data_IF_446688927664
#
_entry.id   IF_446688927664
#
_cell.length_a   1.000
_cell.length_b   1.000
_cell.length_c   1.000
_cell.angle_alpha   90.00
_cell.angle_beta   90.00
_cell.angle_gamma   90.00
#
_symmetry.space_group_name_H-M   'P 1'
#
loop_
_entity.id
_entity.type
_entity.pdbx_description
1 polymer ?
#
# COMPACT_ATOMS: atom_id res chain seq x y z
N UNK A 1 -21.50 -4.51 -17.91
CA UNK A 1 -19.87 -3.79 -17.50
C UNK A 1 -19.02 -4.18 -16.61
N UNK A 2 -19.47 -4.51 -15.34
CA UNK A 2 -18.69 -4.97 -14.36
C UNK A 2 -17.40 -6.26 -14.92
N UNK A 3 -17.68 -7.06 -15.39
CA UNK A 3 -16.73 -8.49 -16.08
C UNK A 3 -15.75 -7.29 -16.47
N UNK A 4 -15.89 -6.74 -17.73
CA UNK A 4 -14.88 -6.59 -18.13
C UNK A 4 -13.73 -5.30 -16.99
N UNK A 5 -14.16 -4.70 -16.49
CA UNK A 5 -13.76 -4.21 -15.53
C UNK A 5 -12.89 -4.26 -14.93
N UNK A 6 -12.55 -5.66 -14.12
CA UNK A 6 -12.20 -6.72 -13.57
C UNK A 6 -10.93 -7.41 -14.44
N UNK A 7 -11.79 -8.00 -15.40
CA UNK A 7 -10.36 -8.49 -16.53
C UNK A 7 -9.59 -7.51 -16.85
N UNK A 8 -9.47 -5.85 -16.66
CA UNK A 8 -8.62 -5.28 -17.27
C UNK A 8 -7.78 -4.98 -15.90
N UNK A 9 -7.96 -4.71 -14.89
CA UNK A 9 -7.61 -4.64 -13.59
C UNK A 9 -6.64 -5.60 -13.18
N UNK A 10 -7.18 -7.06 -13.66
CA UNK A 10 -6.49 -8.71 -13.39
C UNK A 10 -5.34 -8.08 -14.66
N UNK A 11 -5.35 -7.99 -15.59
CA UNK A 11 -4.50 -7.98 -16.73
C UNK A 11 -3.60 -7.27 -16.76
N UNK A 12 -3.91 -5.77 -16.13
CA UNK A 12 -3.07 -4.84 -15.61
C UNK A 12 -2.11 -4.85 -15.06
N UNK A 13 -2.47 -6.04 -13.65
CA UNK A 13 -1.60 -6.87 -13.05
C UNK A 13 -0.60 -7.86 -13.40
N UNK A 14 -1.15 -8.80 -13.95
CA UNK A 14 -0.76 -9.68 -14.73
C UNK A 14 0.18 -9.10 -15.55
N UNK A 15 0.02 -8.41 -16.29
CA UNK A 15 1.30 -7.51 -16.99
C UNK A 15 2.49 -7.19 -15.94
N UNK A 16 2.40 -6.35 -14.74
CA UNK A 16 3.48 -6.09 -14.11
C UNK A 16 4.07 -7.08 -13.45
N UNK A 17 3.58 -8.18 -13.00
CA UNK A 17 4.47 -9.58 -12.56
C UNK A 17 5.16 -9.75 -13.90
N UNK A 18 4.38 -10.04 -15.11
CA UNK A 18 5.02 -10.59 -15.91
C UNK A 18 6.46 -9.34 -16.76
N UNK A 19 6.10 -8.26 -16.50
CA UNK A 19 7.00 -7.71 -16.18
C UNK A 19 8.45 -7.60 -15.70
N UNK A 20 8.50 -7.61 -14.05
CA UNK A 20 8.93 -8.01 -12.84
C UNK A 20 9.90 -9.23 -13.30
N UNK A 21 9.19 -10.33 -13.56
CA UNK A 21 10.08 -11.63 -13.75
C UNK A 21 10.71 -11.05 -15.45
N UNK A 22 10.21 -10.29 -16.49
CA UNK A 22 11.37 -10.25 -17.23
C UNK A 22 12.41 -9.45 -16.90
N UNK A 23 12.10 -8.57 -16.17
CA UNK A 23 13.52 -7.48 -15.68
C UNK A 23 14.34 -8.18 -15.08
N UNK A 24 14.01 -9.56 -13.88
CA UNK A 24 14.99 -10.19 -13.52
C UNK A 24 15.44 -11.39 -14.08
N UNK A 25 14.70 -12.06 -15.21
CA UNK A 25 15.82 -13.17 -15.90
C UNK A 25 16.97 -12.28 -16.88
N UNK A 26 16.51 -10.73 -16.81
CA UNK A 26 17.74 -9.70 -17.73
C UNK A 26 18.53 -9.50 -17.03
N UNK A 27 18.26 -9.93 -15.79
CA UNK A 27 19.07 -8.66 -14.24
C UNK A 27 19.02 -6.64 -14.71
N UNK A 28 18.05 -6.91 -15.25
CA UNK A 28 18.01 -5.46 -15.50
C UNK A 28 17.26 -4.73 -14.15
N UNK A 29 17.29 -3.09 -14.10
CA UNK A 29 16.74 -2.75 -13.01
C UNK A 29 15.60 -2.59 -12.65
N UNK A 30 15.12 -3.03 -11.33
CA UNK A 30 13.41 -3.00 -11.12
C UNK A 30 12.86 -1.14 -11.38
N UNK A 31 11.62 -1.39 -11.99
CA UNK A 31 10.98 -0.10 -12.23
C UNK A 31 10.64 0.43 -10.89
N UNK A 32 10.41 1.99 -11.20
CA UNK A 32 9.76 2.42 -10.24
C UNK A 32 8.54 2.55 -9.67
N UNK A 33 7.39 2.85 -9.01
CA UNK A 33 6.53 2.29 -8.75
C UNK A 33 5.50 2.98 -9.79
N UNK A 34 5.68 4.20 -10.05
CA UNK A 34 5.34 5.07 -11.12
C UNK A 34 5.06 4.67 -12.61
N UNK A 35 6.31 3.61 -12.88
CA UNK A 35 6.38 2.76 -14.05
C UNK A 35 5.16 1.54 -13.98
N UNK A 36 5.46 1.19 -12.87
CA UNK A 36 4.59 -0.07 -12.70
C UNK A 36 3.01 0.17 -12.68
N UNK A 37 2.75 1.18 -11.95
CA UNK A 37 1.45 1.72 -12.13
C UNK A 37 1.30 2.27 -13.77
N UNK A 38 1.39 2.73 -14.43
CA UNK A 38 1.48 3.26 -15.99
C UNK A 38 1.47 1.38 -16.56
N UNK A 39 2.22 0.79 -16.37
CA UNK A 39 2.19 -0.97 -17.24
C UNK A 39 1.08 -0.97 -16.79
N UNK A 40 -0.05 -0.86 -15.38
CA UNK A 40 -1.00 -1.43 -15.15
C UNK A 40 -1.98 -0.16 -15.66
N UNK A 41 -1.51 0.31 -16.30
CA UNK A 41 -3.05 1.59 -16.40
C UNK A 41 -3.90 2.12 -15.44
N UNK A 42 -2.86 2.15 -14.01
CA UNK A 42 -3.46 2.40 -12.79
C UNK A 42 -3.00 3.81 -12.62
N UNK A 43 -3.31 4.78 -11.66
CA UNK A 43 -2.88 5.75 -11.39
C UNK A 43 -2.01 5.45 -10.03
N UNK A 44 -0.43 6.20 -10.10
CA UNK A 44 0.31 5.63 -8.84
C UNK A 44 -0.43 5.97 -7.50
N UNK A 45 -1.50 6.79 -7.09
CA UNK A 45 -2.07 6.34 -5.43
C UNK A 45 -2.73 4.82 -5.70
N UNK A 46 -3.51 4.65 -6.19
CA UNK A 46 -4.60 3.04 -6.15
C UNK A 46 -3.13 1.89 -6.30
N UNK A 47 -2.24 2.19 -7.31
CA UNK A 47 -1.30 0.92 -7.90
C UNK A 47 -1.14 -0.15 -6.65
N UNK A 48 -0.32 0.52 -5.25
CA UNK A 48 0.26 0.26 -4.30
C UNK A 48 -0.90 -1.06 -3.76
N UNK A 49 -1.96 -0.65 -3.78
CA UNK A 49 -2.99 -0.89 -2.79
C UNK A 49 -4.05 -1.67 -3.49
N UNK A 50 -4.19 -1.81 -4.98
CA UNK A 50 -4.96 -2.57 -6.23
C UNK A 50 -4.28 -3.45 -6.25
N UNK A 51 -2.88 -3.35 -6.41
CA UNK A 51 -2.12 -4.27 -6.46
C UNK A 51 -1.52 -5.54 -5.04
N UNK A 52 -1.36 -5.05 -4.17
CA UNK A 52 -1.60 -6.23 -2.95
C UNK A 52 -3.01 -6.44 -2.77
N UNK A 53 -4.31 -5.76 -2.94
CA UNK A 53 -5.53 -6.17 -2.60
C UNK A 53 -6.03 -7.19 -3.48
N UNK A 54 -5.01 -7.58 -4.76
CA UNK A 54 -5.60 -8.71 -5.67
C UNK A 54 -4.14 -9.71 -5.88
N UNK A 55 -3.41 -9.30 -5.53
CA UNK A 55 -2.54 -10.79 -5.32
C UNK A 55 -2.09 -11.19 -3.95
N UNK A 56 -2.13 -10.37 -3.02
CA UNK A 56 -2.07 -10.57 -1.54
C UNK A 56 -1.15 -10.32 -0.90
N UNK A 57 0.27 -9.38 -2.15
CA UNK A 57 1.27 -8.99 -1.50
C UNK A 57 1.79 -7.48 -1.89
N UNK A 58 2.89 -7.10 -1.85
CA UNK A 58 2.94 -5.91 -2.06
C UNK A 58 4.12 -6.35 -3.67
N UNK A 59 4.32 -4.99 -4.65
CA UNK A 59 5.21 -4.97 -5.65
C UNK A 59 6.80 -5.20 -4.67
N UNK A 60 7.07 -4.87 -3.87
CA UNK A 60 8.20 -5.27 -3.30
C UNK A 60 8.47 -6.35 -2.88
N UNK A 61 7.32 -7.11 -1.97
CA UNK A 61 7.30 -8.40 -1.81
C UNK A 61 7.32 -9.18 -2.75
N UNK A 62 6.59 -9.22 -3.88
CA UNK A 62 6.46 -9.85 -4.91
C UNK A 62 8.11 -10.04 -5.71
N UNK A 63 8.96 -8.53 -6.09
CA UNK A 63 10.08 -8.47 -5.88
C UNK A 63 10.87 -9.60 -5.54
N UNK A 64 10.90 -9.27 -4.21
CA UNK A 64 11.48 -10.04 -2.78
C UNK A 64 11.64 -11.84 -3.32
N UNK A 65 10.43 -12.08 -3.36
CA UNK A 65 10.00 -13.60 -3.44
C UNK A 65 10.64 -14.20 -4.84
N UNK A 66 10.69 -13.03 -6.12
CA UNK A 66 10.80 -13.31 -6.98
C UNK A 66 12.10 -13.74 -7.54
N UNK A 67 12.76 -12.65 -6.74
CA UNK A 67 14.51 -12.99 -6.16
C UNK A 67 14.94 -14.08 -5.99
N UNK A 68 14.17 -14.42 -4.59
CA UNK A 68 14.69 -15.74 -3.98
C UNK A 68 14.39 -16.76 -4.67
N UNK A 69 13.34 -16.92 -5.55
CA UNK A 69 12.58 -18.09 -6.26
C UNK A 69 14.43 -18.37 -7.40
N UNK A 70 14.55 -17.23 -7.65
CA UNK A 70 15.31 -17.22 -9.22
C UNK A 70 16.75 -17.71 -8.82
N UNK A 71 16.89 -17.01 -7.38
CA UNK A 71 18.12 -17.71 -6.62
C UNK A 71 18.22 -19.20 -6.62
N UNK A 72 17.03 -19.77 -5.97
CA UNK A 72 16.86 -21.21 -5.72
C UNK A 72 17.05 -21.88 -7.27
N UNK A 73 17.10 -21.79 -7.73
CA UNK A 73 17.10 -21.91 -9.29
C UNK A 73 18.63 -22.16 -9.95
N UNK A 74 18.82 -20.81 -9.85
CA UNK A 74 20.38 -20.82 -10.22
C UNK A 74 21.56 -21.76 -9.62
N UNK A 75 20.88 -21.52 -8.08
CA UNK A 75 21.91 -22.70 -7.24
C UNK A 75 21.56 -23.70 -7.04
N UNK A 76 20.99 -24.52 -8.04
CA UNK A 76 20.81 -26.05 -8.73
C UNK A 76 21.26 -26.34 -10.15
N UNK A 77 21.11 -24.84 -10.79
CA UNK A 77 21.42 -24.96 -11.85
C UNK A 77 22.95 -25.11 -12.36
N UNK A 78 23.65 -24.07 -11.45
CA UNK A 78 24.79 -24.29 -11.79
C UNK A 78 25.94 -24.31 -10.15
N UNK A 79 27.43 -24.63 -10.80
CA UNK A 79 28.57 -24.51 -9.94
C UNK A 79 29.02 -22.82 -9.56
N UNK A 80 28.42 -21.86 -10.28
CA UNK A 80 28.22 -20.66 -9.43
C UNK A 80 28.54 -20.19 -8.64
N UNK A 81 29.31 -19.17 -8.08
CA UNK A 81 29.25 -18.86 -6.94
C UNK A 81 28.36 -18.04 -6.71
N UNK A 82 28.30 -18.00 -4.97
CA UNK A 82 26.83 -17.48 -4.41
C UNK A 82 27.03 -16.06 -4.50
N UNK A 83 28.29 -15.99 -4.65
CA UNK A 83 28.65 -13.82 -5.10
C UNK A 83 27.42 -13.83 -6.63
N UNK A 84 28.22 -14.35 -7.61
CA UNK A 84 27.77 -14.41 -8.77
C UNK A 84 26.01 -14.42 -8.61
N UNK A 85 25.51 -15.70 -8.29
CA UNK A 85 24.26 -15.26 -8.26
C UNK A 85 23.48 -14.44 -7.53
N UNK A 86 24.20 -14.30 -6.46
CA UNK A 86 23.60 -12.96 -5.45
C UNK A 86 23.71 -11.85 -6.67
N UNK A 87 24.35 -11.13 -7.06
CA UNK A 87 24.74 -10.01 -8.44
C UNK A 87 23.51 -10.01 -9.49
N UNK A 88 23.52 -11.38 -10.00
CA UNK A 88 22.53 -12.10 -11.11
C UNK A 88 21.42 -11.49 -10.63
N UNK A 89 20.51 -12.00 -9.60
CA UNK A 89 19.63 -11.67 -9.23
C UNK A 89 19.04 -10.74 -8.09
N UNK A 90 19.82 -9.01 -8.50
CA UNK A 90 19.65 -7.89 -7.80
C UNK A 90 19.88 -7.98 -6.69
N UNK A 91 20.81 -8.54 -5.97
CA UNK A 91 21.52 -8.52 -4.63
C UNK A 91 22.51 -7.60 -4.83
N UNK A 92 23.12 -6.79 -4.06
CA UNK A 92 24.03 -6.26 -4.13
C UNK A 92 25.42 -6.95 -3.66
N UNK A 93 25.00 -8.01 -3.01
CA UNK A 93 26.80 -8.88 -2.16
C UNK A 93 25.54 -10.47 -2.15
N UNK A 94 26.59 -10.97 -1.54
CA UNK A 94 26.11 -12.46 -1.31
C UNK A 94 26.07 -12.59 0.66
N UNK A 95 26.12 -11.16 0.85
CA UNK A 95 25.60 -11.39 2.27
C UNK A 95 24.64 -10.79 2.40
N UNK A 96 24.11 -10.17 1.51
CA UNK A 96 22.37 -9.67 1.45
C UNK A 96 21.59 -10.45 0.83
N UNK A 97 21.66 -11.21 -0.13
CA UNK A 97 21.37 -12.92 -0.59
C UNK A 97 21.37 -13.74 0.93
N UNK A 98 22.84 -13.99 1.47
CA UNK A 98 22.63 -14.44 2.92
C UNK A 98 21.56 -14.43 3.66
N UNK A 99 21.78 -13.10 4.42
CA UNK A 99 20.19 -12.52 5.06
C UNK A 99 19.19 -12.64 4.47
N UNK A 100 18.57 -12.37 3.49
CA UNK A 100 17.14 -12.45 2.97
C UNK A 100 16.94 -14.04 2.64
N UNK A 101 17.80 -15.36 2.35
CA UNK A 101 17.90 -16.48 2.66
C UNK A 101 17.11 -16.81 3.62
N UNK A 102 17.89 -16.51 5.22
CA UNK A 102 18.22 -16.94 6.26
C UNK A 102 17.06 -16.35 7.14
N UNK A 103 16.05 -14.78 7.02
CA UNK A 103 15.25 -14.37 7.15
C UNK A 103 13.76 -15.08 6.20
N UNK A 104 13.50 -15.59 5.14
CA UNK A 104 13.06 -15.80 4.47
C UNK A 104 12.92 -17.61 4.75
N UNK A 105 13.62 -18.03 3.83
CA UNK A 105 13.75 -19.38 3.90
C UNK A 105 14.29 -20.38 5.34
N UNK A 106 14.71 -19.54 6.15
CA UNK A 106 15.61 -20.26 7.46
C UNK A 106 16.98 -20.91 7.20
N UNK A 107 17.04 -20.70 5.82
CA UNK A 107 18.44 -21.72 5.44
C UNK A 107 19.46 -20.79 4.56
N UNK A 108 21.03 -21.32 4.53
CA UNK A 108 22.19 -20.19 4.29
C UNK A 108 21.71 -20.59 2.52
N UNK A 109 22.43 -19.91 1.76
CA UNK A 109 22.49 -20.38 0.72
C UNK A 109 23.33 -21.30 0.07
N UNK A 110 24.06 -21.67 0.47
CA UNK A 110 25.38 -22.93 0.52
C UNK A 110 24.36 -24.38 1.02
N UNK A 111 23.10 -24.17 2.24
CA UNK A 111 22.60 -24.88 2.48
C UNK A 111 21.47 -25.56 1.35
N UNK A 112 20.85 -24.44 0.89
CA UNK A 112 19.93 -24.84 -0.19
C UNK A 112 20.74 -25.00 -1.44
N UNK A 113 21.80 -24.70 -1.69
CA UNK A 113 22.69 -25.88 -2.96
C UNK A 113 22.32 -27.34 -2.99
N UNK A 114 22.88 -27.61 -1.48
CA UNK A 114 23.12 -29.07 -0.99
C UNK A 114 22.16 -29.87 -1.17
N UNK A 115 21.04 -29.28 -0.58
CA UNK A 115 19.77 -29.88 -0.10
C UNK A 115 18.63 -29.33 -1.43
N UNK A 116 18.39 -30.47 -2.16
CA UNK A 116 17.43 -30.66 -3.44
C UNK A 116 16.07 -31.03 -2.52
N UNK A 117 15.72 -31.31 -1.77
CA UNK A 117 14.67 -31.36 -0.86
C UNK A 117 14.18 -30.49 -0.48
N UNK A 118 14.91 -29.12 0.45
CA UNK A 118 14.35 -28.56 1.03
C UNK A 118 14.46 -27.22 -0.08
N UNK A 119 14.92 -26.87 -0.67
CA UNK A 119 15.48 -25.92 -1.92
C UNK A 119 13.68 -26.42 -2.51
N UNK A 120 13.43 -27.87 -3.52
CA UNK A 120 12.10 -28.35 -4.04
C UNK A 120 10.46 -27.52 -3.23
N UNK A 121 10.85 -27.61 -2.13
CA UNK A 121 9.84 -27.00 -1.31
C UNK A 121 9.85 -25.67 -0.78
N UNK A 122 10.74 -24.86 -1.12
CA UNK A 122 10.72 -23.81 -0.94
C UNK A 122 10.27 -22.84 -2.59
N UNK A 123 10.77 -23.63 -3.60
CA UNK A 123 10.56 -23.73 -4.65
C UNK A 123 9.05 -23.24 -5.20
N UNK A 124 8.80 -24.20 -4.83
CA UNK A 124 6.78 -24.61 -4.25
C UNK A 124 6.62 -23.60 -3.81
N UNK A 125 7.06 -23.60 -2.60
CA UNK A 125 6.04 -22.34 -1.63
C UNK A 125 6.03 -21.14 -2.29
N UNK A 126 7.37 -20.51 -2.91
CA UNK A 126 7.82 -19.28 -3.34
C UNK A 126 6.98 -19.31 -5.13
N UNK A 127 6.51 -20.16 -5.45
CA UNK A 127 5.90 -20.17 -6.89
C UNK A 127 4.46 -19.74 -6.57
N UNK A 128 3.70 -19.37 -5.17
CA UNK A 128 2.35 -18.85 -5.10
C UNK A 128 3.16 -17.57 -4.20
N UNK A 129 1.99 -16.21 -4.52
CA UNK A 129 1.85 -15.64 -3.70
C UNK A 129 1.65 -15.69 -2.26
N UNK A 130 2.66 -14.91 -1.14
CA UNK A 130 1.68 -15.44 0.38
C UNK A 130 0.69 -14.37 0.70
N UNK A 131 -0.73 -15.14 0.09
CA UNK A 131 -1.64 -14.36 0.81
C UNK A 131 -1.76 -14.37 1.89
N UNK A 132 -1.64 -12.57 2.28
CA UNK A 132 -2.25 -12.14 3.88
C UNK A 132 -4.15 -13.36 3.90
N UNK A 133 -3.50 -14.15 4.84
CA UNK A 133 -5.03 -14.63 5.81
C UNK A 133 -6.19 -13.28 5.88
N UNK A 134 -6.76 -12.25 5.32
CA UNK A 134 -7.71 -11.88 5.24
C UNK A 134 -8.85 -12.31 5.58
N UNK A 135 -9.60 -12.20 6.49
CA UNK A 135 -10.62 -12.75 6.55
C UNK A 135 -11.85 -13.00 6.06
N UNK A 136 -11.77 -13.28 4.98
CA UNK A 136 -13.11 -13.63 3.91
C UNK A 136 -14.87 -13.50 3.93
N UNK A 137 -15.03 -13.09 5.41
CA UNK A 137 -16.27 -13.64 5.56
C UNK A 137 -17.33 -12.45 6.40
N UNK A 138 -16.42 -11.30 6.28
CA UNK A 138 -17.53 -10.31 6.59
C UNK A 138 -18.33 -9.89 5.50
N UNK A 139 -20.01 -9.76 5.16
CA UNK A 139 -20.35 -8.55 4.17
C UNK A 139 -20.20 -7.08 4.39
N UNK A 140 -19.41 -6.76 3.25
CA UNK A 140 -19.09 -5.32 3.38
C UNK A 140 -19.77 -4.59 3.29
N UNK A 141 -20.34 -3.59 3.91
CA UNK A 141 -21.66 -2.57 4.15
C UNK A 141 -21.10 -1.25 3.41
N UNK A 142 -20.59 -1.20 2.12
CA UNK A 142 -20.29 -0.03 1.08
C UNK A 142 -21.33 0.68 0.37
N UNK A 143 -21.03 1.90 0.54
CA UNK A 143 -22.29 2.68 0.19
C UNK A 143 -21.64 3.72 -1.06
N UNK A 144 -22.35 3.68 -1.88
CA UNK A 144 -21.82 5.15 -3.34
C UNK A 144 -22.61 6.21 -2.75
N UNK A 145 -21.36 7.41 -2.89
CA UNK A 145 -22.29 8.48 -2.48
C UNK A 145 -21.36 9.65 -3.06
N UNK A 146 -21.97 10.55 -3.54
CA UNK A 146 -21.52 11.60 -4.17
C UNK A 146 -20.71 12.46 -3.77
N UNK A 147 -19.85 13.02 -3.02
CA UNK A 147 -19.26 13.74 -1.90
C UNK A 147 -18.63 15.11 -2.49
N UNK A 148 -19.25 15.99 -1.74
CA UNK A 148 -18.90 17.60 -2.30
C UNK A 148 -17.29 17.75 -1.99
N UNK A 149 -16.66 18.46 -2.75
CA UNK A 149 -15.27 18.79 -2.88
C UNK A 149 -14.74 19.72 -1.34
N UNK A 150 -13.80 19.41 -0.75
CA UNK A 150 -13.68 20.05 0.80
C UNK A 150 -12.39 20.54 0.49
N UNK A 151 -11.93 21.89 1.15
CA UNK A 151 -10.03 21.84 1.45
C UNK A 151 -9.69 21.11 2.67
N UNK A 152 -8.62 20.90 2.52
CA UNK A 152 -7.85 20.36 4.05
C UNK A 152 -6.80 21.13 3.85
N UNK A 153 -5.80 21.50 5.05
CA UNK A 153 -4.67 21.86 5.11
C UNK A 153 -4.10 20.24 5.65
N UNK A 154 -2.80 20.13 5.15
CA UNK A 154 -2.46 19.23 4.73
C UNK A 154 -0.79 19.25 5.36
N UNK A 155 -0.03 18.28 5.96
CA UNK A 155 1.13 17.99 6.73
C UNK A 155 1.70 16.44 6.42
N UNK A 156 2.76 16.39 5.32
CA UNK A 156 3.05 15.31 5.24
C UNK A 156 4.15 14.78 6.33
N UNK A 157 4.09 13.97 6.62
CA UNK A 157 4.97 12.88 7.69
C UNK A 157 5.78 12.19 7.06
N UNK A 158 7.14 11.59 7.54
CA UNK A 158 8.10 10.48 7.23
C UNK A 158 8.74 10.08 8.65
N UNK A 159 7.79 8.83 8.55
CA UNK A 159 8.28 8.05 9.87
C UNK A 159 7.15 6.53 10.22
N UNK A 160 6.96 6.14 11.86
CA UNK A 160 5.73 5.49 11.90
C UNK A 160 5.33 6.10 12.07
N UNK A 161 3.38 5.94 11.97
CA UNK A 161 2.21 6.43 12.72
C UNK A 161 2.58 6.83 13.79
N UNK A 162 3.13 6.19 14.87
CA UNK A 162 3.15 6.58 16.30
C UNK A 162 3.31 8.55 16.27
N UNK A 163 4.47 8.65 15.02
CA UNK A 163 4.52 10.77 15.31
C UNK A 163 2.86 11.13 15.01
N UNK A 164 1.92 10.57 14.23
CA UNK A 164 0.55 11.32 13.23
C UNK A 164 0.42 12.33 14.17
N UNK A 165 0.25 12.34 15.90
CA UNK A 165 -0.86 13.26 16.65
C UNK A 165 -0.20 14.96 16.42
N UNK A 166 1.21 14.19 16.45
CA UNK A 166 2.15 15.35 16.30
C UNK A 166 2.12 16.10 15.24
N UNK A 167 1.54 15.67 13.65
CA UNK A 167 1.55 16.24 13.03
C UNK A 167 0.19 17.04 12.23
N UNK A 168 -0.90 16.36 13.57
CA UNK A 168 -2.14 16.73 13.03
C UNK A 168 -2.03 17.87 14.28
N UNK A 169 -1.12 17.70 15.73
CA UNK A 169 -1.16 19.18 16.48
C UNK A 169 -0.66 20.47 15.91
N UNK A 170 0.61 20.06 14.72
CA UNK A 170 1.02 21.08 14.57
C UNK A 170 0.72 21.96 13.20
N UNK A 171 -0.76 21.03 12.56
CA UNK A 171 -1.93 22.00 12.00
C UNK A 171 -3.10 22.64 12.73
N UNK A 172 -3.37 21.86 14.03
CA UNK A 172 -3.96 22.58 14.55
C UNK A 172 -3.59 24.14 15.44
N UNK A 173 -1.88 23.89 16.05
CA UNK A 173 -1.54 24.88 16.57
C UNK A 173 -1.64 26.37 15.42
N UNK A 174 -0.95 26.04 13.86
CA UNK A 174 -0.98 27.07 13.03
C UNK A 174 -2.60 27.51 12.93
N UNK A 175 -3.82 26.55 12.78
CA UNK A 175 -5.01 27.30 12.65
C UNK A 175 -5.39 27.93 13.94
N UNK A 176 -5.10 27.53 15.69
CA UNK A 176 -5.30 28.02 16.69
C UNK A 176 -4.64 29.76 16.25
N UNK A 177 -3.19 29.81 15.60
CA UNK A 177 -2.66 31.12 15.64
C UNK A 177 -2.70 31.78 14.63
N UNK A 178 -4.23 31.61 13.55
CA UNK A 178 -5.06 32.50 12.67
C UNK A 178 -6.23 32.73 12.97
N UNK A 179 -7.06 32.22 14.02
CA UNK A 179 -8.11 32.29 14.86
C UNK A 179 -8.86 31.41 13.77
N UNK A 180 -8.57 30.20 13.35
CA UNK A 180 -9.91 29.50 12.48
C UNK A 180 -9.78 27.70 13.24
N UNK A 181 -9.42 27.72 14.53
CA UNK A 181 -9.11 26.10 15.18
C UNK A 181 -10.66 25.98 15.58
N UNK A 182 -11.47 26.60 15.77
CA UNK A 182 -13.25 26.42 15.95
C UNK A 182 -13.76 26.04 14.60
N UNK A 183 -13.47 26.42 13.97
CA UNK A 183 -13.90 25.51 12.37
C UNK A 183 -13.72 24.64 11.50
N UNK A 184 -13.23 23.71 12.84
CA UNK A 184 -12.59 22.32 12.63
C UNK A 184 -13.71 21.51 12.00
N UNK A 185 -13.91 20.99 10.74
CA UNK A 185 -15.17 20.04 10.02
C UNK A 185 -14.88 18.66 9.83
N UNK A 186 -13.13 18.57 9.08
CA UNK A 186 -13.16 17.45 8.70
C UNK A 186 -11.49 17.24 9.32
N UNK A 187 -11.23 15.66 9.88
CA UNK A 187 -10.40 15.05 10.21
C UNK A 187 -9.83 13.73 9.04
N UNK A 188 -8.97 13.89 8.70
CA UNK A 188 -8.52 12.86 7.09
C UNK A 188 -7.46 12.82 7.63
N UNK A 189 -6.87 11.47 6.93
CA UNK A 189 -5.31 10.90 6.47
C UNK A 189 -5.52 10.21 5.30
N UNK A 190 -4.15 10.16 5.01
CA UNK A 190 -4.07 9.30 3.41
C UNK A 190 -2.77 9.02 3.42
N UNK A 191 -2.49 7.62 3.58
CA UNK A 191 -1.71 6.60 3.42
C UNK A 191 -1.14 6.95 1.76
N UNK A 192 -0.34 7.02 1.73
CA UNK A 192 0.68 7.51 0.74
C UNK A 192 1.70 6.02 -0.12
N UNK A 193 1.94 5.35 1.30
CA UNK A 193 2.29 3.90 0.63
C UNK A 193 2.11 2.81 1.57
N UNK A 194 2.19 1.50 1.59
CA UNK A 194 1.65 0.59 2.79
C UNK A 194 2.89 0.71 4.08
N UNK A 195 2.14 0.96 5.36
CA UNK A 195 3.16 0.73 6.27
C UNK A 195 3.65 -0.52 6.17
N UNK A 196 3.03 -1.51 6.81
CA UNK A 196 2.89 -2.93 6.80
C UNK A 196 4.33 -3.65 5.92
N UNK A 197 4.64 -3.02 4.91
CA UNK A 197 5.86 -3.63 4.31
C UNK A 197 7.03 -2.82 4.09
N UNK A 198 7.07 -1.29 4.20
CA UNK A 198 7.77 -0.38 4.62
C UNK A 198 8.71 -0.56 5.94
N UNK A 199 10.18 -0.21 5.61
CA UNK A 199 10.82 0.47 7.08
C UNK A 199 10.14 1.62 7.84
N UNK A 200 9.73 1.56 9.21
CA UNK A 200 9.27 2.49 9.73
C UNK A 200 9.83 4.00 9.52
N UNK A 201 10.43 4.41 9.01
CA UNK A 201 11.67 5.56 8.68
C UNK A 201 11.20 5.65 7.08
N UNK A 202 10.61 4.74 6.20
CA UNK A 202 10.40 5.11 4.86
C UNK A 202 8.78 5.31 4.47
N UNK A 203 7.76 4.95 5.56
CA UNK A 203 5.93 5.46 5.70
C UNK A 203 6.03 7.01 5.25
N UNK A 204 5.00 6.84 4.15
CA UNK A 204 4.56 8.43 4.06
C UNK A 204 3.39 8.52 4.37
N UNK A 205 2.83 9.28 5.08
CA UNK A 205 1.77 9.63 5.46
C UNK A 205 0.90 11.26 5.42
N UNK A 206 -0.26 11.28 5.03
CA UNK A 206 -0.35 13.24 5.25
C UNK A 206 -1.63 13.24 6.03
N UNK A 207 -1.24 14.15 7.02
CA UNK A 207 -2.29 14.24 8.37
C UNK A 207 -2.98 15.56 7.69
N UNK A 208 -4.40 15.26 7.83
CA UNK A 208 -4.92 16.93 7.05
C UNK A 208 -6.33 17.36 8.23
N UNK A 209 -6.37 18.36 8.01
CA UNK A 209 -7.74 19.02 8.62
C UNK A 209 -8.39 20.27 7.75
N UNK A 210 -9.64 20.04 8.02
CA UNK A 210 -10.54 20.82 6.94
C UNK A 210 -11.34 21.73 7.47
N UNK A 211 -10.95 23.27 7.66
CA UNK A 211 -11.72 24.32 8.37
C UNK A 211 -12.74 24.86 7.14
N UNK A 212 -13.77 24.49 6.80
CA UNK A 212 -13.98 25.17 5.89
C UNK A 212 -13.22 25.84 4.47
N UNK A 213 -14.34 27.22 4.04
CA UNK A 213 -13.74 27.96 3.60
C UNK A 213 -12.29 28.57 4.11
N UNK A 214 -11.08 28.40 3.18
CA UNK A 214 -9.68 29.29 4.08
C UNK A 214 -9.76 30.59 2.94
N UNK A 215 -9.44 31.63 4.26
CA UNK A 215 -9.03 33.18 3.59
C UNK A 215 -7.72 33.34 3.75
N UNK A 216 -6.99 32.29 4.61
CA UNK A 216 -5.47 32.43 5.13
C UNK A 216 -4.37 31.78 4.02
N UNK A 217 -2.99 32.39 3.95
CA UNK A 217 -2.77 31.55 3.54
C UNK A 217 -1.82 30.26 4.60
N UNK A 218 -1.61 29.80 3.43
CA UNK A 218 -0.96 28.30 4.13
C UNK A 218 0.28 27.71 4.14
N UNK A 219 1.19 28.31 4.80
CA UNK A 219 2.56 28.35 5.26
C UNK A 219 3.31 27.10 4.64
N UNK A 220 4.26 26.65 4.21
CA UNK A 220 5.19 25.34 4.21
C UNK A 220 5.79 25.48 5.57
N UNK A 221 5.81 24.03 6.00
CA UNK A 221 5.76 22.78 5.37
C UNK A 221 3.99 22.37 5.36
N UNK A 222 3.64 23.08 6.02
CA UNK A 222 2.05 22.84 5.30
C UNK A 222 1.33 23.23 3.92
N UNK A 223 0.77 22.65 3.42
CA UNK A 223 -0.41 22.44 1.94
C UNK A 223 -1.53 22.04 1.76
N UNK A 224 -2.07 22.96 1.07
CA UNK A 224 -3.50 23.53 0.84
C UNK A 224 -3.88 21.61 0.13
N UNK A 225 -4.52 21.20 -0.16
CA UNK A 225 -5.17 20.00 -0.99
C UNK A 225 -6.67 20.12 -0.57
N UNK A 226 -7.50 19.92 -2.25
CA UNK A 226 -9.25 19.42 -2.38
C UNK A 226 -8.87 17.98 -1.91
N UNK A 227 -9.91 17.37 -1.17
CA UNK A 227 -10.78 16.42 -1.46
C UNK A 227 -12.41 15.64 -1.47
N UNK A 228 -12.72 14.62 -1.44
CA UNK A 228 -13.76 14.54 -1.59
C UNK A 228 -14.19 14.90 -3.64
N UNK A 229 -14.99 15.38 -4.17
CA UNK A 229 -15.66 15.86 -4.99
C UNK A 229 -15.95 14.55 -5.97
N UNK A 230 -17.23 14.26 -6.28
CA UNK A 230 -18.21 13.43 -6.97
C UNK A 230 -18.01 11.84 -6.74
N UNK A 231 -18.42 11.09 -7.22
CA UNK A 231 -18.50 9.77 -6.37
C UNK A 231 -17.26 9.16 -5.89
N UNK A 232 -17.87 8.30 -4.77
CA UNK A 232 -17.09 7.57 -3.75
C UNK A 232 -17.61 6.37 -3.47
N UNK A 233 -16.74 5.74 -3.23
CA UNK A 233 -17.51 3.94 -2.25
C UNK A 233 -17.30 4.48 -1.18
N UNK A 234 -17.82 4.65 -0.04
CA UNK A 234 -17.29 4.44 1.58
C UNK A 234 -17.63 3.85 2.14
N UNK A 235 -16.93 3.31 2.86
CA UNK A 235 -16.93 1.92 3.74
C UNK A 235 -16.87 2.45 5.33
N UNK A 236 -17.88 2.34 6.70
CA UNK A 236 -17.66 2.35 7.45
C UNK A 236 -17.00 1.22 8.31
N UNK A 237 -15.78 1.77 8.95
CA UNK A 237 -15.05 0.96 9.68
C UNK A 237 -15.24 1.58 11.39
N UNK A 238 -15.27 0.85 12.18
CA UNK A 238 -15.50 0.51 13.99
C UNK A 238 -14.98 -0.51 14.50
N UNK A 239 -13.39 -0.09 14.87
CA UNK A 239 -12.68 -0.91 15.19
C UNK A 239 -11.16 0.23 15.28
N UNK A 240 -10.01 -0.20 15.72
CA UNK A 240 -9.00 0.18 15.74
C UNK A 240 -8.39 1.06 14.77
N UNK A 241 -7.58 1.75 14.76
CA UNK A 241 -7.06 2.47 13.41
C UNK A 241 -6.52 1.98 12.68
N UNK A 242 -5.45 1.31 13.27
CA UNK A 242 -4.56 0.27 12.56
C UNK A 242 -4.93 -1.01 11.88
N UNK A 243 -6.47 -1.18 11.80
CA UNK A 243 -6.85 -2.29 10.85
C UNK A 243 -7.44 -1.22 9.63
N UNK A 244 -7.64 0.02 9.48
CA UNK A 244 -7.75 0.50 7.94
C UNK A 244 -7.40 0.12 6.67
N UNK A 245 -6.02 -0.55 6.98
CA UNK A 245 -5.53 -0.72 5.56
C UNK A 245 -6.04 -2.49 5.00
N UNK A 246 -6.16 -3.18 5.92
CA UNK A 246 -7.11 -4.36 6.16
C UNK A 246 -8.60 -4.50 5.48
N UNK A 247 -9.06 -3.38 5.63
CA UNK A 247 -10.49 -2.80 5.79
C UNK A 247 -10.39 -2.28 4.42
N UNK A 248 -9.61 -1.52 3.93
CA UNK A 248 -9.07 -1.23 2.54
C UNK A 248 -8.82 -1.92 1.72
N UNK A 249 -7.92 -2.85 1.94
CA UNK A 249 -8.05 -3.83 0.92
C UNK A 249 -9.01 -5.33 0.87
N UNK A 250 -10.10 -5.08 1.88
CA UNK A 250 -10.97 -5.94 1.66
C UNK A 250 -11.92 -5.30 0.69
N UNK A 251 -12.06 -4.26 0.93
CA UNK A 251 -13.02 -3.04 0.15
C UNK A 251 -12.47 -3.13 -1.16
N UNK A 252 -10.87 -3.36 -2.01
CA UNK A 252 -10.31 -2.96 -3.20
C UNK A 252 -10.18 -4.73 -3.36
N UNK A 253 -10.49 -5.52 -2.54
CA UNK A 253 -10.54 -7.13 -3.40
C UNK A 253 -11.73 -7.53 -3.60
N UNK A 254 -13.25 -7.47 -2.91
CA UNK A 254 -14.13 -7.93 -2.78
C UNK A 254 -15.20 -7.10 -3.49
N UNK A 255 -15.33 -6.11 -3.06
CA UNK A 255 -16.47 -5.36 -3.64
C UNK A 255 -16.33 -4.37 -4.74
N UNK A 256 -14.70 -4.02 -4.66
CA UNK A 256 -14.73 -2.79 -6.27
C UNK A 256 -15.10 -4.04 -7.52
N UNK A 257 -14.56 -5.03 -7.50
CA UNK A 257 -14.58 -5.93 -8.89
C UNK A 257 -16.30 -6.34 -8.77
N UNK A 258 -16.58 -5.98 -7.93
CA UNK A 258 -18.22 -6.58 -8.32
C UNK A 258 -19.29 -5.95 -8.57
N UNK A 259 -18.53 -4.89 -7.83
CA UNK A 259 -19.44 -3.15 -8.00
C UNK A 259 -19.50 -2.57 -9.07
N UNK A 260 -18.02 -2.71 -10.16
CA UNK A 260 -18.60 -2.70 -11.61
C UNK A 260 -17.70 -1.14 -12.20
N UNK A 261 -17.50 -0.52 -11.06
CA UNK A 261 -17.20 0.90 -10.82
C UNK A 261 -15.52 0.98 -10.63
N UNK A 262 -14.72 1.74 -11.65
CA UNK A 262 -13.34 1.93 -11.81
C UNK A 262 -12.49 3.20 -10.95
N UNK A 263 -11.32 2.93 -10.30
CA UNK A 263 -10.84 3.93 -9.53
C UNK A 263 -10.76 5.24 -10.64
N UNK A 264 -11.24 6.34 -9.47
CA UNK A 264 -10.42 7.64 -9.94
C UNK A 264 -9.19 8.15 -9.71
N UNK A 265 -8.58 8.59 -10.18
CA UNK A 265 -7.18 9.44 -10.33
C UNK A 265 -7.15 10.45 -9.27
N UNK A 266 -7.42 10.02 -7.95
CA UNK A 266 -7.99 10.90 -6.67
C UNK A 266 -7.18 10.23 -5.50
N UNK A 267 -6.64 10.81 -4.69
CA UNK A 267 -5.99 9.99 -3.31
C UNK A 267 -7.25 9.04 -2.72
N UNK A 268 -7.41 8.13 -2.25
CA UNK A 268 -8.10 7.48 -1.26
C UNK A 268 -7.50 7.79 0.24
N UNK A 269 -8.37 7.87 1.15
CA UNK A 269 -8.21 9.01 2.40
C UNK A 269 -9.30 8.00 3.54
N UNK A 270 -8.93 8.22 4.82
CA UNK A 270 -9.60 7.71 6.13
C UNK A 270 -9.91 9.34 6.65
N UNK A 271 -11.64 9.53 7.29
CA UNK A 271 -12.25 10.43 7.11
C UNK A 271 -12.61 9.91 9.00
N UNK A 272 -11.61 10.29 9.62
CA UNK A 272 -11.63 10.15 11.29
C UNK A 272 -12.96 10.89 11.91
N UNK A 273 -13.97 9.55 12.55
CA UNK A 273 -14.87 10.71 12.68
C UNK A 273 -15.23 10.76 14.40
N UNK A 274 -14.08 9.50 15.33
CA UNK A 274 -13.98 9.78 16.81
C UNK A 274 -12.43 10.56 16.71
N UNK A 275 -12.19 11.11 17.86
CA UNK A 275 -10.93 11.08 18.52
C UNK A 275 -10.65 9.81 19.37
N UNK A 276 -9.13 9.28 19.19
CA UNK A 276 -8.78 8.14 20.06
C UNK A 276 -8.59 8.22 21.58
N UNK A 277 -8.48 9.33 21.82
CA UNK A 277 -7.95 9.96 23.52
C UNK A 277 -9.33 10.29 23.84
N UNK A 278 -11.00 10.16 23.49
CA UNK A 278 -11.93 10.25 23.87
C UNK A 278 -12.89 9.30 23.48
N UNK A 279 -12.27 8.29 22.72
CA UNK A 279 -12.92 6.86 22.25
C UNK A 279 -12.19 5.94 22.33
N UNK A 280 -12.79 5.17 23.49
CA UNK A 280 -12.16 3.16 23.08
C UNK A 280 -11.76 2.73 22.32
N UNK A 281 -11.01 2.80 21.58
CA UNK A 281 -10.27 1.76 20.26
C UNK A 281 -11.19 0.72 19.41
N UNK A 282 -12.13 -0.02 20.47
CA UNK A 282 -13.06 -0.96 19.65
C UNK A 282 -14.27 -0.52 19.17
N UNK A 283 -14.57 0.84 19.56
CA UNK A 283 -15.89 1.25 18.66
C UNK A 283 -15.25 2.70 18.08
N UNK A 284 -14.12 2.78 17.93
CA UNK A 284 -13.68 4.36 17.07
C UNK A 284 -14.20 4.44 15.70
N UNK A 285 -14.36 5.08 15.35
CA UNK A 285 -15.53 5.43 13.76
C UNK A 285 -14.66 5.62 12.87
N UNK A 286 -14.36 5.55 11.95
CA UNK A 286 -13.66 5.78 10.69
C UNK A 286 -14.81 5.93 8.74
N UNK A 287 -14.34 6.57 8.38
CA UNK A 287 -14.76 6.42 6.98
C UNK A 287 -13.57 6.13 6.34
N UNK A 288 -13.62 5.15 5.30
CA UNK A 288 -12.89 4.41 4.34
C UNK A 288 -13.25 5.40 3.07
N UNK A 289 -12.93 6.59 2.19
CA UNK A 289 -13.48 7.44 1.23
C UNK A 289 -12.37 6.68 0.49
N UNK A 290 -12.87 6.10 -1.06
CA UNK A 290 -12.18 5.19 -2.27
C UNK A 290 -12.57 6.29 -3.49
N UNK A 291 -12.34 7.33 -3.94
CA UNK A 291 -12.66 7.87 -5.23
C UNK A 291 -12.68 7.13 -6.68
N UNK A 292 -14.28 7.28 -7.12
CA UNK A 292 -14.65 6.35 -8.57
C UNK A 292 -15.38 7.50 -8.97
N UNK A 293 -15.08 6.18 -10.83
CA UNK A 293 -15.49 7.41 -11.83
C UNK A 293 -16.86 7.16 -11.86
#
# INVERSE_FOLDING_TARGET
MSHLAQLRQRHGIDRVIDHLQTCLRQSAPLPELETLAAIAHQSPFHFHRLYRALTGETPGRTVARLRLLQALHLLSATESRVTDVALQVGYESSQALARACRQTLQATPSALREDAVLRAQWQQRLSIPAGDDLNDQVPLQVHVTALDPFDVVVLRTHGAFDDLDQAFGRIHAWAAGVGIADQLQQLAGIALNDHRDQPAGACLFDCAMGFGRLKEAVPAPLRLMTLGGGDHAVLRHVGGYAELEAATDALLRHWLPDSGRLLRDAPLYYHYLDDPEDVPEAILRADICVPLQ
#
